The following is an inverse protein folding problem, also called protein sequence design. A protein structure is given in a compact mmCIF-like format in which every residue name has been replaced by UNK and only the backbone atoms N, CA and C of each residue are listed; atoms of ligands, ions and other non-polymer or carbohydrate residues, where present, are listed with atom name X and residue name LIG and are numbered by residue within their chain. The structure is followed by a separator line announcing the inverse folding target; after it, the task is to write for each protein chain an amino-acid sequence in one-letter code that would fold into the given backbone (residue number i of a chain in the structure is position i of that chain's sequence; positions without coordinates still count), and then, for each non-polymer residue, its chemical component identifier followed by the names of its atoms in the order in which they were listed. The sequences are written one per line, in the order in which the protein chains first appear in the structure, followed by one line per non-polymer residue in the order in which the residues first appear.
data_IF_583165655871
#
_entry.id   IF_583165655871
#
_cell.length_a   1.000
_cell.length_b   1.000
_cell.length_c   1.000
_cell.angle_alpha   90.00
_cell.angle_beta   90.00
_cell.angle_gamma   90.00
#
_symmetry.space_group_name_H-M   'P 1'
#
loop_
_entity.id
_entity.type
_entity.pdbx_description
1 polymer ?
#
# COMPACT_ATOMS: atom_id res chain seq x y z
N UNK A 1 4.09 5.35 -9.09
CA UNK A 1 2.63 6.18 -9.01
C UNK A 1 1.41 6.33 -7.69
N UNK A 2 2.13 5.71 -6.48
CA UNK A 2 1.35 6.60 -5.48
C UNK A 2 1.85 7.81 -4.92
N UNK A 3 2.93 7.70 -5.15
CA UNK A 3 3.58 9.20 -4.43
C UNK A 3 2.64 10.58 -5.63
N UNK A 4 2.67 10.47 -6.58
CA UNK A 4 1.43 11.59 -7.61
C UNK A 4 0.05 11.29 -7.02
N UNK A 5 -0.42 10.18 -6.43
CA UNK A 5 -1.81 10.46 -5.89
C UNK A 5 -1.37 10.53 -4.68
N UNK A 6 -0.27 11.07 -3.62
CA UNK A 6 -0.16 11.46 -2.64
C UNK A 6 -0.53 13.15 -3.14
N UNK A 7 0.36 13.48 -4.09
CA UNK A 7 0.60 14.76 -4.58
C UNK A 7 -0.97 15.51 -4.95
N UNK A 8 -1.50 14.38 -5.72
CA UNK A 8 -2.53 15.35 -6.71
C UNK A 8 -4.13 14.94 -5.91
N UNK A 9 -4.04 13.70 -4.73
CA UNK A 9 -5.50 13.85 -4.61
C UNK A 9 -5.32 13.84 -2.82
N UNK A 10 -4.39 13.41 -2.26
CA UNK A 10 -3.74 13.73 -1.00
C UNK A 10 -3.83 15.25 -0.21
N UNK A 11 -2.83 15.51 -1.16
CA UNK A 11 -2.66 17.36 -0.87
C UNK A 11 -2.98 18.40 -1.68
N UNK A 12 -3.44 17.68 -2.89
CA UNK A 12 -3.78 18.32 -4.26
C UNK A 12 -5.14 18.29 -4.26
N UNK A 13 -6.21 18.14 -3.36
CA UNK A 13 -7.74 17.74 -4.05
C UNK A 13 -8.13 19.38 -4.52
N UNK A 14 -8.67 18.77 -5.21
CA UNK A 14 -9.70 19.57 -6.30
C UNK A 14 -8.65 20.71 -7.04
N UNK A 15 -7.18 21.07 -6.98
CA UNK A 15 -6.78 21.42 -7.70
C UNK A 15 -6.34 20.91 -9.62
N UNK A 16 -6.35 19.73 -9.84
CA UNK A 16 -6.43 19.35 -11.02
C UNK A 16 -7.13 17.98 -10.98
N UNK A 17 -7.93 17.84 -11.67
CA UNK A 17 -9.28 17.04 -11.24
C UNK A 17 -8.86 16.01 -12.26
N UNK A 18 -8.40 16.09 -13.67
CA UNK A 18 -8.07 15.22 -14.71
C UNK A 18 -6.41 14.93 -14.50
N UNK A 19 -5.64 15.45 -13.36
CA UNK A 19 -4.40 14.52 -13.02
C UNK A 19 -4.26 13.53 -11.74
N UNK A 20 -5.81 13.91 -10.84
CA UNK A 20 -6.02 13.41 -9.41
C UNK A 20 -6.60 12.28 -10.24
N UNK A 21 -7.54 12.16 -11.19
CA UNK A 21 -8.39 11.38 -11.87
C UNK A 21 -7.71 9.95 -12.47
N UNK A 22 -6.30 10.23 -13.46
CA UNK A 22 -5.12 10.05 -13.63
C UNK A 22 -4.63 8.99 -12.98
N UNK A 23 -4.06 9.06 -11.89
CA UNK A 23 -3.52 8.86 -10.83
C UNK A 23 -4.34 8.01 -9.87
N UNK A 24 -5.81 8.68 -9.71
CA UNK A 24 -5.89 7.10 -8.49
C UNK A 24 -6.81 6.36 -9.56
N UNK A 25 -6.60 6.03 -11.08
CA UNK A 25 -7.24 5.42 -11.85
C UNK A 25 -5.69 4.14 -11.61
N UNK A 26 -4.56 4.41 -12.23
CA UNK A 26 -3.41 4.08 -11.73
C UNK A 26 -2.82 3.14 -10.69
N UNK A 27 -3.34 4.24 -9.52
CA UNK A 27 -3.25 3.02 -8.34
C UNK A 27 -4.22 2.03 -8.38
N UNK A 28 -5.28 2.35 -8.43
CA UNK A 28 -6.27 1.20 -8.54
C UNK A 28 -5.72 -0.12 -9.45
N UNK A 29 -5.37 0.64 -10.78
CA UNK A 29 -4.94 -0.48 -11.39
C UNK A 29 -3.58 -1.25 -10.57
N UNK A 30 -2.71 -0.78 -10.18
CA UNK A 30 -1.50 -1.60 -9.23
C UNK A 30 -1.99 -2.04 -8.51
N UNK A 31 -3.29 -1.82 -7.34
CA UNK A 31 -3.05 -2.59 -6.68
C UNK A 31 -4.52 -4.07 -7.50
N UNK A 32 -4.91 -3.51 -8.53
CA UNK A 32 -5.45 -4.97 -9.19
C UNK A 32 -4.42 -5.86 -9.45
N UNK A 33 -3.14 -5.42 -9.97
CA UNK A 33 -1.86 -6.31 -10.30
C UNK A 33 -1.79 -6.95 -9.33
N UNK A 34 -1.17 -6.28 -7.85
CA UNK A 34 -0.78 -6.49 -6.88
C UNK A 34 -1.32 -7.97 -6.31
N UNK A 35 -3.08 -7.92 -6.32
CA UNK A 35 -3.79 -8.36 -5.74
C UNK A 35 -3.98 -9.63 -6.85
N UNK A 36 -3.73 -9.88 -8.20
CA UNK A 36 -3.81 -10.47 -8.82
C UNK A 36 -2.18 -11.40 -8.43
N UNK A 37 -1.38 -11.13 -8.44
CA UNK A 37 -0.01 -11.94 -7.83
C UNK A 37 0.11 -12.59 -6.66
N UNK A 38 -0.62 -11.61 -5.84
CA UNK A 38 -0.77 -12.60 -4.53
C UNK A 38 -1.84 -14.13 -4.60
N UNK A 39 -2.41 -13.60 -5.57
CA UNK A 39 -3.49 -15.11 -5.55
C UNK A 39 -2.99 -16.32 -5.02
N UNK A 40 -1.77 -16.63 -5.69
CA UNK A 40 -1.50 -18.20 -5.43
C UNK A 40 -0.27 -17.89 -4.24
N UNK A 41 0.29 -16.80 -3.93
CA UNK A 41 1.42 -16.41 -3.20
C UNK A 41 1.48 -15.61 -1.61
N UNK A 42 1.93 -16.39 -1.01
CA UNK A 42 2.07 -15.43 0.57
C UNK A 42 3.31 -14.44 0.07
N UNK A 43 3.74 -14.18 -1.01
CA UNK A 43 5.19 -13.03 -1.19
C UNK A 43 5.04 -12.57 -2.66
N UNK A 44 5.57 -11.78 -2.71
CA UNK A 44 5.75 -11.22 -4.08
C UNK A 44 6.38 -12.05 -5.49
N UNK A 45 8.00 -12.41 -4.57
CA UNK A 45 8.80 -13.40 -5.61
C UNK A 45 8.27 -14.71 -5.61
N UNK A 46 7.51 -15.28 -4.43
CA UNK A 46 7.42 -16.71 -4.38
C UNK A 46 8.73 -17.26 -3.09
N UNK A 47 8.38 -18.54 -2.63
CA UNK A 47 9.11 -19.45 -1.73
C UNK A 47 9.77 -18.40 -0.23
N UNK A 48 9.65 -17.20 -0.28
CA UNK A 48 10.27 -16.15 1.12
C UNK A 48 9.66 -15.22 1.30
N UNK A 49 9.61 -14.45 2.08
CA UNK A 49 9.73 -12.92 2.33
C UNK A 49 11.25 -12.27 2.10
N UNK A 50 10.89 -11.16 1.43
CA UNK A 50 11.90 -10.85 0.55
C UNK A 50 12.18 -9.12 0.62
N UNK A 51 13.06 -8.62 0.44
CA UNK A 51 13.33 -7.66 0.22
C UNK A 51 12.66 -6.48 -0.95
N UNK A 52 12.11 -7.49 -1.73
CA UNK A 52 10.91 -7.23 -2.91
C UNK A 52 9.64 -6.63 -1.60
N UNK A 53 8.51 -7.49 -0.85
CA UNK A 53 8.02 -7.41 0.33
C UNK A 53 8.38 -6.13 0.89
N UNK A 54 9.36 -6.08 1.58
CA UNK A 54 10.10 -4.78 2.48
C UNK A 54 9.94 -3.38 1.61
N UNK A 55 10.46 -3.21 0.37
CA UNK A 55 9.95 -2.26 -0.43
C UNK A 55 8.85 -1.76 -0.99
N UNK A 56 7.70 -2.88 -0.94
CA UNK A 56 6.33 -2.50 -1.25
C UNK A 56 5.50 -2.01 0.26
N UNK A 57 5.73 -2.86 1.14
CA UNK A 57 4.74 -2.79 2.11
C UNK A 57 4.48 -1.30 2.73
N UNK A 58 5.93 -0.05 2.93
CA UNK A 58 5.52 0.88 3.42
C UNK A 58 4.26 2.27 2.12
N UNK A 59 4.49 1.68 1.18
CA UNK A 59 3.60 2.21 0.21
C UNK A 59 2.09 1.92 0.55
N UNK A 60 1.77 0.48 0.37
CA UNK A 60 0.35 0.36 1.04
C UNK A 60 -0.27 0.35 2.24
N UNK A 61 0.99 0.73 2.98
CA UNK A 61 0.29 1.19 4.82
C UNK A 61 0.45 2.51 4.40
N UNK A 62 -0.21 3.18 3.54
CA UNK A 62 -0.92 4.72 3.35
C UNK A 62 -1.79 4.43 2.14
N UNK A 63 -2.66 3.16 1.77
CA UNK A 63 -3.82 2.97 1.29
C UNK A 63 -5.18 4.00 1.57
N UNK A 64 -4.34 4.64 2.72
CA UNK A 64 -6.04 5.33 3.26
C UNK A 64 -5.79 6.58 2.52
N UNK A 65 -4.44 7.20 2.58
CA UNK A 65 -4.00 8.24 1.87
C UNK A 65 -4.41 8.41 0.10
N UNK A 66 -4.29 7.03 -0.33
CA UNK A 66 -4.61 6.83 -1.82
C UNK A 66 -6.07 6.23 -2.24
N UNK A 67 -6.85 6.70 -1.10
CA UNK A 67 -8.20 6.34 -1.37
C UNK A 67 -8.75 4.98 -1.50
N UNK A 68 -8.40 3.97 -1.20
CA UNK A 68 -8.38 2.52 -1.26
C UNK A 68 -8.32 1.62 -0.28
N UNK A 69 -9.96 0.69 -0.18
CA UNK A 69 -10.06 0.29 0.87
C UNK A 69 -9.40 -1.41 0.60
N UNK A 70 -8.66 -1.78 1.63
CA UNK A 70 -7.93 -2.94 1.09
C UNK A 70 -8.87 -4.61 1.00
N UNK A 71 -10.11 -4.08 1.70
CA UNK A 71 -11.13 -5.34 1.44
C UNK A 71 -11.16 -5.23 -0.14
N UNK A 72 -11.31 -4.26 -0.74
CA UNK A 72 -11.95 -4.61 -2.48
C UNK A 72 -10.30 -5.63 -2.89
N UNK A 73 -9.11 -5.74 -2.26
CA UNK A 73 -8.23 -6.28 -2.49
C UNK A 73 -7.78 -7.89 -1.98
N UNK A 74 -8.51 -8.89 -1.43
CA UNK A 74 -8.07 -9.52 -0.41
C UNK A 74 -7.08 -10.02 -0.09
N UNK A 75 -6.10 -10.60 -1.44
CA UNK A 75 -4.97 -11.01 -1.10
C UNK A 75 -3.66 -9.94 -0.53
N UNK A 76 -3.97 -8.83 -1.06
CA UNK A 76 -3.30 -7.33 -0.73
C UNK A 76 -3.67 -7.46 0.65
N UNK A 77 -5.13 -7.45 1.19
CA UNK A 77 -4.98 -7.15 2.64
C UNK A 77 -4.55 -8.06 3.62
N UNK A 78 -4.70 -9.86 3.01
CA UNK A 78 -4.00 -10.73 3.40
C UNK A 78 -2.57 -10.63 3.82
N UNK A 79 -1.39 -10.17 2.72
CA UNK A 79 0.03 -10.26 2.54
C UNK A 79 0.03 -8.76 3.42
N UNK A 80 -0.76 -7.85 3.42
CA UNK A 80 -0.52 -6.96 4.80
C UNK A 80 -0.77 -6.72 5.35
N UNK A 81 -1.91 -7.68 6.23
CA UNK A 81 -1.67 -7.98 7.61
C UNK A 81 -0.83 -9.05 8.09
N UNK A 82 -0.31 -9.71 7.09
CA UNK A 82 0.61 -10.61 7.65
C UNK A 82 2.12 -9.90 7.50
N UNK A 83 2.26 -9.01 7.10
CA UNK A 83 3.40 -8.05 7.38
C UNK A 83 3.62 -7.28 8.20
N UNK A 84 2.48 -6.81 8.69
CA UNK A 84 2.32 -5.50 9.34
C UNK A 84 2.31 -6.49 11.26
N UNK A 85 1.83 -7.65 11.51
CA UNK A 85 2.31 -8.61 12.52
C UNK A 85 3.51 -8.59 13.02
N UNK A 86 4.82 -8.65 11.98
CA UNK A 86 5.97 -8.87 12.09
C UNK A 86 6.70 -7.94 13.23
N UNK A 87 7.41 -8.27 14.10
CA UNK A 87 7.93 -7.47 15.32
C UNK A 87 8.45 -6.32 14.65
N UNK A 88 9.76 -6.93 13.64
CA UNK A 88 10.47 -5.80 12.88
C UNK A 88 10.08 -4.74 12.36
N UNK A 89 8.64 -5.16 11.56
CA UNK A 89 7.79 -4.28 10.71
C UNK A 89 7.46 -3.03 11.76
N UNK A 90 6.78 -3.61 12.94
CA UNK A 90 6.19 -2.81 13.75
C UNK A 90 7.56 -1.45 14.38
N UNK A 91 8.33 -2.04 14.47
CA UNK A 91 10.01 -1.69 15.66
C UNK A 91 10.63 -0.92 14.55
N UNK A 92 10.18 -0.88 13.20
CA UNK A 92 11.12 -0.22 12.14
C UNK A 92 10.15 1.12 11.51
N UNK A 93 8.37 1.04 12.04
CA UNK A 93 7.73 1.61 11.37
C UNK A 93 7.53 2.68 12.45
N UNK A 94 8.06 2.47 13.98
CA UNK A 94 8.55 3.80 14.85
C UNK A 94 9.55 4.59 14.40
N UNK A 95 10.21 4.11 13.36
CA UNK A 95 11.66 5.11 13.16
C UNK A 95 11.91 6.13 12.01
N UNK A 96 12.08 7.18 12.15
CA UNK A 96 12.24 7.85 12.95
C UNK A 96 11.18 7.93 14.29
N UNK A 97 11.31 8.17 15.67
CA UNK A 97 10.21 8.18 16.10
C UNK A 97 9.09 9.03 15.87
N UNK A 98 7.75 8.43 16.22
CA UNK A 98 6.48 9.08 15.57
C UNK A 98 5.17 8.23 16.51
N UNK A 99 4.43 8.86 16.52
CA UNK A 99 3.12 8.63 16.95
C UNK A 99 1.96 7.89 16.08
N UNK A 100 2.80 7.71 14.62
CA UNK A 100 1.78 7.48 13.51
C UNK A 100 1.15 5.64 13.85
N UNK A 101 -0.02 6.00 14.28
CA UNK A 101 -0.83 4.02 13.99
C UNK A 101 -1.13 3.67 12.81
N UNK A 102 -0.17 2.74 12.36
CA UNK A 102 0.15 1.75 11.22
C UNK A 102 -1.74 1.40 11.07
N UNK A 103 -1.66 1.93 9.58
CA UNK A 103 -3.67 1.67 9.60
C UNK A 103 -3.59 0.40 9.56
N UNK A 104 -4.79 -0.09 9.34
CA UNK A 104 -5.73 -1.43 9.57
C UNK A 104 -7.43 -1.68 8.46
N UNK A 105 -7.19 -2.25 7.59
CA UNK A 105 -8.32 -2.62 6.92
C UNK A 105 -9.70 -3.10 7.51
#
# INVERSE_FOLDING_TARGET
MFGQVHSFVHYGEGKNAEASERYLNECKRIYGVMNKRLADRDWFVGGAYSIVDIAIFPWIARHDWQTVDLNDYPNVAKWYLTIARRSAVKAGWNVPENDQVMPMP
#
